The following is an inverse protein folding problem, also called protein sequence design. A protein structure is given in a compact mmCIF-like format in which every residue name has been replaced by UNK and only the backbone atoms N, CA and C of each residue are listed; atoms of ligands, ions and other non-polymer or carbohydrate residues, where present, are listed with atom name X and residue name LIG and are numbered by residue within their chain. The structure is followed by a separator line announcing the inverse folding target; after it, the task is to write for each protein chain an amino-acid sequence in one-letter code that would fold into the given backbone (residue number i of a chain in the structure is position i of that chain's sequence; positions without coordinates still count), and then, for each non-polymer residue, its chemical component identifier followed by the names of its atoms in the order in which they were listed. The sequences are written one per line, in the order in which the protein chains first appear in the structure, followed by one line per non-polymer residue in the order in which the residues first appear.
data_IF_906218727674
#
_entry.id   IF_906218727674
#
_cell.length_a   1.000
_cell.length_b   1.000
_cell.length_c   1.000
_cell.angle_alpha   90.00
_cell.angle_beta   90.00
_cell.angle_gamma   90.00
#
_symmetry.space_group_name_H-M   'P 1'
#
loop_
_entity.id
_entity.type
_entity.pdbx_description
1 polymer ?
#
# COMPACT_ATOMS: atom_id res chain seq x y z
N UNK A 1 -28.80 -4.60 91.44
CA UNK A 1 -28.89 -6.09 90.66
C UNK A 1 -27.62 -6.63 90.19
N UNK A 2 -27.37 -7.53 91.22
CA UNK A 2 -26.03 -8.02 90.36
C UNK A 2 -26.34 -9.85 89.91
N UNK A 3 -25.79 -9.57 88.65
CA UNK A 3 -26.12 -10.92 87.67
C UNK A 3 -24.53 -11.62 87.81
N UNK A 4 -24.68 -12.94 87.89
CA UNK A 4 -23.38 -13.88 87.82
C UNK A 4 -23.54 -14.94 86.84
N UNK A 5 -22.61 -15.08 85.93
CA UNK A 5 -22.55 -15.81 84.68
C UNK A 5 -21.67 -16.64 85.14
N UNK A 6 -21.91 -17.86 85.28
CA UNK A 6 -20.87 -18.30 86.10
C UNK A 6 -21.13 -20.44 85.24
N UNK A 7 -19.24 -20.90 84.73
CA UNK A 7 -19.23 -22.32 83.92
C UNK A 7 -19.68 -23.00 84.77
N UNK A 8 -20.57 -23.93 84.46
CA UNK A 8 -20.57 -25.34 85.16
C UNK A 8 -19.63 -26.43 84.98
N UNK A 9 -18.84 -26.20 83.84
CA UNK A 9 -18.11 -26.94 83.40
C UNK A 9 -16.58 -26.99 84.12
N UNK A 10 -16.45 -25.67 84.95
CA UNK A 10 -15.69 -25.53 85.00
C UNK A 10 -15.07 -26.36 86.72
N UNK A 11 -13.98 -26.61 87.29
CA UNK A 11 -13.40 -27.75 87.87
C UNK A 11 -14.37 -27.33 89.59
N UNK A 12 -13.96 -26.05 90.02
CA UNK A 12 -14.57 -25.24 91.13
C UNK A 12 -15.95 -25.15 91.36
N UNK A 13 -16.74 -25.42 90.29
CA UNK A 13 -17.98 -24.62 90.60
C UNK A 13 -18.77 -25.46 91.46
N UNK A 14 -18.79 -26.65 91.69
CA UNK A 14 -19.74 -27.06 92.69
C UNK A 14 -18.69 -26.69 94.23
N UNK A 15 -17.26 -26.18 94.10
CA UNK A 15 -16.83 -25.79 95.33
C UNK A 15 -17.16 -24.84 95.69
N UNK A 16 -17.08 -23.31 94.81
CA UNK A 16 -17.71 -21.87 94.74
C UNK A 16 -18.99 -22.21 95.38
N UNK A 17 -19.75 -22.72 94.36
CA UNK A 17 -21.76 -22.79 94.84
C UNK A 17 -22.11 -23.57 95.86
N UNK A 18 -21.31 -24.54 97.14
CA UNK A 18 -21.57 -25.14 98.00
C UNK A 18 -20.95 -23.86 99.15
N UNK A 19 -19.74 -23.62 98.91
CA UNK A 19 -18.77 -22.26 99.71
C UNK A 19 -20.03 -21.69 100.24
N UNK A 20 -20.91 -21.06 98.97
CA UNK A 20 -21.93 -19.74 98.63
C UNK A 20 -23.15 -20.20 98.62
N UNK A 21 -24.22 -20.51 99.94
CA UNK A 21 -25.41 -21.22 99.48
C UNK A 21 -26.29 -19.72 99.38
N UNK A 22 -25.83 -18.93 99.71
CA UNK A 22 -26.56 -17.26 99.34
C UNK A 22 -27.29 -17.03 97.81
N UNK A 23 -25.96 -17.47 96.77
CA UNK A 23 -26.78 -18.14 95.41
C UNK A 23 -27.31 -18.41 94.95
N UNK A 24 -28.29 -19.96 95.72
CA UNK A 24 -29.46 -20.13 95.29
C UNK A 24 -30.62 -19.71 95.99
N UNK A 25 -30.31 -19.33 97.44
CA UNK A 25 -31.63 -18.57 97.93
C UNK A 25 -32.07 -17.13 98.31
N UNK A 26 -31.54 -16.68 98.11
CA UNK A 26 -31.39 -14.97 97.47
C UNK A 26 -31.41 -14.47 95.65
N UNK A 27 -31.26 -15.42 95.01
CA UNK A 27 -30.81 -15.42 93.56
C UNK A 27 -31.77 -16.54 92.42
N UNK A 28 -32.48 -15.59 91.29
CA UNK A 28 -33.10 -16.36 90.96
C UNK A 28 -32.41 -17.29 90.13
N UNK A 29 -31.91 -18.71 90.23
CA UNK A 29 -31.13 -18.67 89.23
C UNK A 29 -31.78 -19.21 88.15
N UNK A 30 -31.10 -19.24 86.94
CA UNK A 30 -31.47 -19.37 85.59
C UNK A 30 -30.44 -20.48 84.91
N UNK A 31 -31.11 -21.50 84.60
CA UNK A 31 -30.36 -22.72 84.28
C UNK A 31 -30.09 -23.01 82.68
N UNK A 32 -29.06 -22.41 81.80
CA UNK A 32 -29.01 -22.54 80.56
C UNK A 32 -27.93 -23.62 80.14
N UNK A 33 -28.02 -24.48 80.72
CA UNK A 33 -27.05 -25.99 80.43
C UNK A 33 -27.28 -26.78 78.95
N UNK A 34 -28.75 -26.75 79.27
CA UNK A 34 -29.44 -27.19 77.85
C UNK A 34 -29.08 -26.39 76.54
N UNK A 35 -27.71 -26.68 76.00
CA UNK A 35 -27.83 -25.91 74.81
C UNK A 35 -28.86 -26.13 73.54
N UNK A 36 -28.94 -25.09 72.57
CA UNK A 36 -29.75 -24.84 71.53
C UNK A 36 -30.18 -26.10 71.08
N UNK A 37 -31.49 -26.27 71.19
CA UNK A 37 -32.10 -27.43 70.54
C UNK A 37 -31.45 -27.99 69.07
N UNK A 38 -31.58 -28.69 68.79
CA UNK A 38 -31.59 -28.94 67.07
C UNK A 38 -32.40 -28.03 66.33
N UNK A 39 -33.52 -27.57 66.22
CA UNK A 39 -34.60 -26.18 65.72
C UNK A 39 -33.83 -25.33 65.55
N UNK A 40 -33.54 -25.26 67.02
CA UNK A 40 -32.91 -22.96 67.35
C UNK A 40 -31.77 -23.58 66.42
N UNK A 41 -30.47 -24.18 66.05
CA UNK A 41 -29.31 -24.62 65.90
C UNK A 41 -29.66 -24.81 64.39
N UNK A 42 -30.18 -24.93 63.93
CA UNK A 42 -30.91 -24.85 61.95
C UNK A 42 -31.08 -23.50 61.91
N UNK A 43 -31.96 -22.73 62.39
CA UNK A 43 -32.74 -21.03 62.31
C UNK A 43 -31.71 -20.72 62.44
N UNK A 44 -30.58 -20.72 63.70
CA UNK A 44 -29.43 -19.85 63.74
C UNK A 44 -28.21 -19.93 62.51
N UNK A 45 -27.93 -21.29 62.31
CA UNK A 45 -27.32 -21.22 61.08
C UNK A 45 -27.61 -20.92 60.01
N UNK A 46 -29.20 -21.00 59.43
CA UNK A 46 -29.75 -20.48 58.31
C UNK A 46 -29.47 -18.85 58.12
N UNK A 47 -29.73 -18.28 59.18
CA UNK A 47 -29.80 -16.90 59.76
C UNK A 47 -28.86 -16.92 59.21
N UNK A 48 -27.64 -16.87 59.93
CA UNK A 48 -26.27 -16.53 59.79
C UNK A 48 -25.81 -17.14 58.19
N UNK A 49 -25.58 -17.75 57.49
CA UNK A 49 -25.32 -18.15 56.13
C UNK A 49 -26.14 -17.39 55.22
N UNK A 50 -27.51 -16.73 55.48
CA UNK A 50 -28.08 -15.81 54.46
C UNK A 50 -27.36 -14.89 54.85
N UNK A 51 -27.04 -14.08 56.31
CA UNK A 51 -26.62 -13.25 56.10
C UNK A 51 -24.40 -13.00 55.81
N UNK A 52 -24.27 -13.66 55.56
CA UNK A 52 -22.82 -14.56 54.99
C UNK A 52 -22.67 -14.27 53.49
N UNK A 53 -23.88 -14.62 52.81
CA UNK A 53 -23.98 -14.66 51.46
C UNK A 53 -24.54 -13.36 51.21
N UNK A 54 -25.72 -12.88 51.64
CA UNK A 54 -26.58 -11.70 50.93
C UNK A 54 -26.01 -10.32 51.19
N UNK A 55 -24.46 -10.41 51.67
CA UNK A 55 -23.70 -9.37 51.95
C UNK A 55 -23.52 -8.56 50.21
N UNK A 56 -23.64 -9.46 49.09
CA UNK A 56 -23.61 -8.72 47.64
C UNK A 56 -25.31 -8.72 47.26
N UNK A 57 -26.07 -7.70 46.83
CA UNK A 57 -27.18 -7.54 46.13
C UNK A 57 -27.72 -8.81 45.82
N UNK A 58 -29.51 -8.70 46.32
CA UNK A 58 -30.48 -9.52 45.72
C UNK A 58 -30.08 -10.88 45.15
N UNK A 59 -30.38 -11.78 46.17
CA UNK A 59 -30.92 -13.22 45.67
C UNK A 59 -30.55 -14.31 45.34
N UNK A 60 -28.73 -14.29 45.55
CA UNK A 60 -28.26 -15.59 45.15
C UNK A 60 -28.74 -16.54 46.22
N UNK A 61 -29.90 -17.21 45.98
CA UNK A 61 -30.21 -18.51 46.85
C UNK A 61 -29.20 -19.48 47.13
N UNK A 62 -28.20 -19.56 48.35
CA UNK A 62 -27.55 -20.39 48.08
C UNK A 62 -27.97 -21.64 47.86
N UNK A 63 -27.02 -22.26 46.93
CA UNK A 63 -27.62 -23.54 46.20
C UNK A 63 -27.58 -24.23 47.56
N UNK A 64 -28.26 -25.31 47.54
CA UNK A 64 -27.88 -26.87 48.56
C UNK A 64 -28.16 -25.88 50.09
N UNK A 65 -28.93 -24.62 50.51
CA UNK A 65 -28.62 -23.78 51.94
C UNK A 65 -29.16 -24.95 52.90
N UNK A 66 -30.76 -26.04 52.29
CA UNK A 66 -30.78 -26.83 53.54
C UNK A 66 -29.92 -27.79 54.28
N UNK A 67 -29.45 -27.83 52.99
CA UNK A 67 -28.39 -29.77 53.03
C UNK A 67 -27.23 -29.07 53.83
N UNK A 68 -26.67 -27.74 53.54
CA UNK A 68 -25.43 -27.18 54.59
C UNK A 68 -25.61 -26.93 55.80
N UNK A 69 -27.11 -26.41 55.76
CA UNK A 69 -27.70 -26.15 57.44
C UNK A 69 -28.03 -27.28 58.39
N UNK A 70 -28.18 -28.71 57.91
CA UNK A 70 -28.32 -29.79 58.30
C UNK A 70 -26.95 -30.31 58.24
N UNK A 71 -25.70 -30.28 57.59
CA UNK A 71 -24.68 -31.03 57.45
C UNK A 71 -23.81 -30.55 58.75
N UNK A 72 -23.65 -28.34 58.68
CA UNK A 72 -23.32 -28.01 60.00
C UNK A 72 -23.73 -28.31 61.25
N UNK A 73 -24.66 -28.55 61.53
CA UNK A 73 -25.87 -28.98 62.70
C UNK A 73 -25.05 -30.08 63.05
N UNK A 74 -25.12 -31.55 62.18
CA UNK A 74 -24.83 -32.20 62.76
C UNK A 74 -22.88 -32.51 62.84
N UNK A 75 -22.54 -32.18 62.04
CA UNK A 75 -21.09 -31.73 62.53
C UNK A 75 -20.68 -30.89 63.93
N UNK A 76 -21.55 -29.83 64.03
CA UNK A 76 -21.65 -29.72 65.61
C UNK A 76 -22.10 -30.67 66.81
N UNK A 77 -23.24 -31.45 66.48
CA UNK A 77 -23.58 -32.21 67.64
C UNK A 77 -22.69 -33.54 67.60
N UNK A 78 -22.11 -33.76 66.40
CA UNK A 78 -21.11 -35.09 66.29
C UNK A 78 -19.88 -34.48 67.24
N UNK A 79 -19.62 -33.09 67.65
CA UNK A 79 -18.08 -32.66 68.29
C UNK A 79 -18.27 -32.48 69.90
N UNK A 80 -20.12 -32.77 69.71
CA UNK A 80 -20.70 -32.27 71.12
C UNK A 80 -20.05 -31.17 71.94
N UNK A 81 -19.54 -30.46 71.25
CA UNK A 81 -18.73 -28.99 71.64
C UNK A 81 -19.73 -27.79 71.95
N UNK A 82 -19.46 -26.88 72.79
CA UNK A 82 -20.13 -25.30 72.98
C UNK A 82 -20.68 -24.51 71.84
N UNK A 83 -21.70 -24.48 72.14
CA UNK A 83 -22.61 -23.54 70.72
C UNK A 83 -21.31 -22.32 70.21
N UNK A 84 -20.76 -22.00 70.70
CA UNK A 84 -19.67 -20.89 70.50
C UNK A 84 -18.92 -21.61 69.49
N UNK A 85 -18.56 -22.93 69.34
CA UNK A 85 -17.81 -23.34 68.40
C UNK A 85 -18.46 -23.15 67.04
N UNK A 86 -19.92 -23.80 67.36
CA UNK A 86 -21.08 -23.44 65.84
C UNK A 86 -20.57 -22.05 65.06
N UNK A 87 -20.86 -21.45 66.02
CA UNK A 87 -20.57 -19.64 65.13
C UNK A 87 -19.15 -19.77 65.05
N UNK A 88 -18.31 -20.08 65.56
CA UNK A 88 -16.69 -20.18 65.13
C UNK A 88 -16.72 -21.08 63.35
N UNK A 89 -17.38 -21.99 63.70
CA UNK A 89 -17.41 -23.01 62.32
C UNK A 89 -18.01 -21.96 61.24
N UNK A 90 -19.09 -21.31 61.52
CA UNK A 90 -19.58 -21.05 60.83
C UNK A 90 -19.01 -19.18 60.06
N UNK A 91 -18.47 -19.07 61.09
CA UNK A 91 -17.85 -17.92 60.50
C UNK A 91 -16.51 -18.21 59.66
N UNK A 92 -15.38 -19.08 60.07
CA UNK A 92 -14.58 -19.75 59.35
C UNK A 92 -15.04 -20.52 57.93
N UNK A 93 -16.22 -20.86 57.81
CA UNK A 93 -16.96 -21.33 56.55
C UNK A 93 -17.21 -19.63 55.44
N UNK A 94 -17.73 -18.66 56.16
CA UNK A 94 -18.15 -18.01 55.56
C UNK A 94 -16.63 -17.14 54.88
N UNK A 95 -15.34 -16.96 55.70
CA UNK A 95 -14.14 -16.45 55.40
C UNK A 95 -13.43 -17.22 53.88
N UNK A 96 -13.85 -18.60 54.11
CA UNK A 96 -13.42 -19.32 53.39
C UNK A 96 -14.02 -19.12 52.34
N UNK A 97 -15.64 -19.39 51.80
CA UNK A 97 -16.67 -19.21 50.74
C UNK A 97 -16.26 -17.77 50.28
N UNK A 98 -16.13 -16.62 50.95
CA UNK A 98 -15.91 -15.27 50.40
C UNK A 98 -14.84 -15.25 49.35
N UNK A 99 -13.35 -15.94 50.32
CA UNK A 99 -12.39 -15.93 49.51
C UNK A 99 -11.88 -16.78 48.12
N UNK A 100 -12.89 -17.68 48.21
CA UNK A 100 -12.61 -18.68 46.96
C UNK A 100 -13.68 -18.11 45.80
N UNK A 101 -14.60 -17.35 46.26
CA UNK A 101 -16.12 -16.86 45.08
C UNK A 101 -14.92 -15.96 45.10
N UNK A 102 -14.16 -14.45 45.80
CA UNK A 102 -13.47 -13.38 45.26
C UNK A 102 -12.36 -13.97 44.14
N UNK A 103 -11.65 -15.33 44.61
CA UNK A 103 -10.90 -15.52 43.55
C UNK A 103 -11.24 -16.10 42.08
N UNK A 104 -12.20 -16.95 42.26
CA UNK A 104 -12.84 -17.09 41.22
C UNK A 104 -13.44 -16.34 40.09
N UNK A 105 -14.25 -15.33 41.04
CA UNK A 105 -14.55 -14.17 39.99
C UNK A 105 -13.29 -13.03 39.53
N UNK A 106 -12.69 -13.24 40.32
CA UNK A 106 -10.89 -12.83 39.38
C UNK A 106 -10.37 -13.51 38.55
N UNK A 107 -10.91 -14.61 38.30
CA UNK A 107 -9.75 -15.44 37.38
C UNK A 107 -10.79 -15.56 36.35
N UNK A 108 -12.10 -15.31 36.35
CA UNK A 108 -13.07 -15.25 35.64
C UNK A 108 -13.04 -13.78 34.71
N UNK A 109 -12.67 -12.92 35.11
CA UNK A 109 -12.64 -12.04 34.89
C UNK A 109 -10.88 -11.71 33.83
N UNK A 110 -10.61 -12.19 34.48
CA UNK A 110 -8.90 -12.54 33.96
C UNK A 110 -9.17 -12.84 32.42
N UNK A 111 -9.63 -14.55 32.50
CA UNK A 111 -9.85 -15.09 31.52
C UNK A 111 -10.89 -14.42 30.33
N UNK A 112 -12.19 -13.78 30.65
CA UNK A 112 -12.91 -12.98 30.28
C UNK A 112 -12.04 -11.66 29.15
N UNK A 113 -11.45 -11.04 29.93
CA UNK A 113 -10.81 -10.06 29.15
C UNK A 113 -9.32 -10.43 28.50
N UNK A 114 -8.55 -11.57 28.75
CA UNK A 114 -8.02 -12.56 27.78
C UNK A 114 -8.37 -13.10 26.70
N UNK A 115 -10.14 -13.22 26.93
CA UNK A 115 -10.64 -13.61 25.46
C UNK A 115 -11.01 -12.87 24.67
N UNK A 116 -11.68 -11.53 24.94
CA UNK A 116 -11.97 -10.42 24.55
C UNK A 116 -10.55 -9.81 23.79
N UNK A 117 -9.52 -9.86 24.29
CA UNK A 117 -8.26 -9.70 23.61
C UNK A 117 -7.45 -10.39 22.66
N UNK A 118 -8.27 -11.81 22.63
CA UNK A 118 -7.61 -13.05 21.48
C UNK A 118 -8.61 -12.35 20.43
N UNK A 119 -9.73 -11.99 20.86
CA UNK A 119 -10.73 -11.98 19.75
C UNK A 119 -10.48 -10.61 18.85
N UNK A 120 -10.19 -9.76 19.45
CA UNK A 120 -9.39 -8.13 18.90
C UNK A 120 -8.13 -8.54 18.22
N UNK A 121 -7.30 -9.79 18.61
CA UNK A 121 -6.12 -9.99 17.73
C UNK A 121 -6.79 -10.72 16.51
N UNK A 122 -7.51 -11.18 16.57
CA UNK A 122 -8.05 -12.07 15.70
C UNK A 122 -8.85 -11.43 14.14
N UNK A 123 -9.56 -10.31 15.24
CA UNK A 123 -10.08 -9.30 14.18
C UNK A 123 -9.08 -8.48 13.45
N UNK A 124 -7.86 -8.05 14.12
CA UNK A 124 -6.88 -7.32 13.34
C UNK A 124 -6.05 -7.96 12.36
N UNK A 125 -5.77 -9.45 12.52
CA UNK A 125 -4.67 -10.43 11.62
C UNK A 125 -5.76 -10.50 10.55
N UNK A 126 -6.94 -10.57 10.66
CA UNK A 126 -8.04 -10.94 9.13
C UNK A 126 -7.92 -10.00 8.49
N UNK A 127 -8.29 -8.45 9.12
CA UNK A 127 -7.75 -7.26 8.25
C UNK A 127 -6.66 -6.80 7.78
N UNK A 128 -5.82 -7.30 8.49
CA UNK A 128 -4.12 -6.94 8.05
C UNK A 128 -3.94 -7.73 7.03
N UNK A 129 -4.52 -9.09 6.90
CA UNK A 129 -4.30 -10.27 5.83
C UNK A 129 -5.13 -10.20 4.51
N UNK A 130 -6.41 -9.41 4.73
CA UNK A 130 -7.36 -8.33 3.77
C UNK A 130 -6.58 -7.35 2.30
N UNK A 131 -5.82 -6.83 3.79
CA UNK A 131 -4.89 -5.90 3.04
C UNK A 131 -3.94 -6.00 2.58
N UNK A 132 -3.07 -7.30 3.08
CA UNK A 132 -2.01 -7.78 2.52
C UNK A 132 -2.22 -8.07 1.08
N UNK A 133 -3.56 -8.68 0.98
CA UNK A 133 -3.56 -9.20 -0.50
C UNK A 133 -4.41 -8.68 -1.20
N UNK A 134 -4.45 -7.34 -0.62
CA UNK A 134 -5.16 -5.84 -1.98
C UNK A 134 -3.29 -5.48 -2.22
N UNK A 135 -2.52 -5.15 -1.17
CA UNK A 135 -1.79 -4.75 -1.59
C UNK A 135 -0.51 -5.69 -2.40
N UNK A 136 -0.54 -7.06 -2.37
CA UNK A 136 0.24 -8.07 -3.03
C UNK A 136 -0.79 -7.84 -4.73
N UNK A 137 -1.80 -7.47 -5.14
CA UNK A 137 -2.74 -7.48 -6.25
C UNK A 137 -2.31 -6.39 -6.80
N UNK A 138 -1.90 -5.01 -6.20
CA UNK A 138 -1.74 -3.72 -6.89
C UNK A 138 -0.33 -3.61 -7.12
N UNK A 139 0.57 -4.31 -6.07
CA UNK A 139 1.84 -4.62 -6.48
C UNK A 139 2.33 -5.38 -7.69
N UNK A 140 2.01 -6.42 -8.11
CA UNK A 140 1.48 -7.18 -9.02
C UNK A 140 0.87 -6.37 -10.89
N UNK A 141 0.11 -5.53 -10.08
CA UNK A 141 -0.21 -5.08 -11.42
C UNK A 141 0.98 -3.62 -11.42
N UNK A 142 1.23 -3.24 -10.68
CA UNK A 142 2.33 -1.67 -10.74
C UNK A 142 3.90 -2.90 -11.29
N UNK A 143 4.30 -3.64 -10.97
CA UNK A 143 5.22 -4.67 -11.52
C UNK A 143 5.19 -5.12 -13.03
N UNK A 144 4.17 -5.50 -13.72
CA UNK A 144 3.66 -5.35 -15.23
C UNK A 144 3.65 -4.48 -15.64
N UNK A 145 2.88 -3.13 -15.17
CA UNK A 145 3.40 -1.94 -15.78
C UNK A 145 4.85 -1.25 -16.13
N UNK A 146 5.29 -1.53 -15.25
CA UNK A 146 7.13 -1.01 -15.20
C UNK A 146 7.60 -2.18 -15.99
N UNK A 147 7.49 -3.48 -16.24
CA UNK A 147 7.97 -4.42 -17.09
C UNK A 147 7.50 -3.92 -18.63
N UNK A 148 6.50 -3.71 -18.56
CA UNK A 148 5.55 -3.10 -20.07
C UNK A 148 6.47 -2.00 -20.45
N UNK A 149 6.90 -1.02 -19.81
CA UNK A 149 7.43 0.56 -19.82
C UNK A 149 8.98 -0.11 -19.95
N UNK A 150 9.08 -0.79 -19.22
CA UNK A 150 10.70 -1.18 -19.90
C UNK A 150 10.72 -1.89 -21.13
N UNK A 151 10.02 -2.82 -21.72
CA UNK A 151 10.15 -3.29 -23.12
C UNK A 151 9.70 -1.97 -23.70
N UNK A 152 9.09 -1.19 -23.80
CA UNK A 152 8.83 0.04 -24.58
C UNK A 152 9.83 0.88 -24.84
N UNK A 153 10.56 1.36 -23.57
CA UNK A 153 11.71 2.25 -23.82
C UNK A 153 12.71 1.19 -24.64
N UNK A 154 13.17 -0.29 -24.08
CA UNK A 154 13.87 -0.84 -25.41
C UNK A 154 13.78 -1.23 -26.62
N UNK A 155 12.48 -1.01 -27.05
CA UNK A 155 12.27 -1.04 -28.52
C UNK A 155 12.24 0.13 -28.88
N UNK A 156 12.23 1.05 -28.07
CA UNK A 156 12.50 2.56 -28.77
C UNK A 156 14.36 2.50 -28.61
N UNK A 157 14.83 1.82 -27.76
CA UNK A 157 16.19 2.23 -27.88
C UNK A 157 16.63 1.70 -29.25
N UNK A 158 16.00 0.30 -29.83
CA UNK A 158 16.63 -0.59 -30.37
C UNK A 158 15.90 0.17 -31.87
N UNK A 159 15.01 0.56 -32.11
CA UNK A 159 14.59 1.39 -33.18
C UNK A 159 15.39 3.00 -33.30
N UNK A 160 15.15 3.35 -32.49
CA UNK A 160 16.37 5.04 -32.54
C UNK A 160 18.18 4.25 -32.81
N UNK A 161 18.32 3.09 -32.69
CA UNK A 161 19.87 2.78 -32.98
C UNK A 161 19.77 2.12 -34.35
N UNK A 162 18.94 1.78 -35.07
CA UNK A 162 18.47 1.54 -36.28
C UNK A 162 17.75 3.08 -37.06
N UNK A 163 17.33 3.59 -36.81
CA UNK A 163 17.56 5.41 -36.95
C UNK A 163 18.50 5.73 -37.36
N UNK A 164 19.40 5.80 -36.30
CA UNK A 164 20.59 6.43 -36.08
C UNK A 164 21.83 5.52 -37.50
N UNK A 165 21.64 4.57 -37.56
CA UNK A 165 22.52 4.04 -38.28
C UNK A 165 21.86 4.21 -40.00
N UNK A 166 20.78 4.28 -40.38
CA UNK A 166 20.27 4.61 -41.41
C UNK A 166 20.24 6.06 -41.67
N UNK A 167 20.12 7.00 -40.60
CA UNK A 167 20.75 8.61 -40.99
C UNK A 167 22.19 8.41 -41.59
N UNK A 168 23.61 7.66 -40.49
CA UNK A 168 24.69 7.65 -40.60
C UNK A 168 25.04 7.10 -42.20
N UNK A 169 24.27 6.23 -42.81
CA UNK A 169 24.43 5.57 -43.87
C UNK A 169 24.32 6.62 -45.01
N UNK A 170 23.12 7.42 -44.85
CA UNK A 170 22.23 8.22 -45.81
C UNK A 170 23.43 9.47 -45.71
N UNK A 171 24.10 10.21 -44.69
CA UNK A 171 24.97 11.25 -44.53
C UNK A 171 25.96 10.95 -45.54
N UNK A 172 27.00 9.61 -45.08
CA UNK A 172 27.83 9.08 -46.02
C UNK A 172 27.64 8.97 -47.43
N UNK A 173 25.91 8.82 -48.17
CA UNK A 173 26.13 8.78 -49.30
C UNK A 173 25.75 10.05 -49.75
N UNK A 174 25.04 10.78 -48.91
CA UNK A 174 24.65 12.64 -49.27
C UNK A 174 26.13 12.91 -49.65
N UNK A 175 26.97 12.87 -48.55
CA UNK A 175 28.37 13.73 -48.87
C UNK A 175 29.05 13.15 -49.99
N UNK A 176 29.24 11.66 -49.79
CA UNK A 176 29.83 11.60 -51.58
C UNK A 176 29.20 11.76 -52.60
N UNK A 177 28.17 12.25 -52.75
CA UNK A 177 27.27 12.62 -53.78
C UNK A 177 27.26 14.17 -53.87
N UNK A 178 27.60 14.93 -52.71
CA UNK A 178 27.92 16.43 -52.41
C UNK A 178 29.76 16.35 -53.06
N UNK A 179 30.51 15.19 -52.95
CA UNK A 179 31.64 15.93 -53.45
C UNK A 179 31.64 15.46 -55.31
N UNK A 180 31.01 14.31 -55.16
CA UNK A 180 31.01 14.25 -56.16
C UNK A 180 30.25 15.14 -57.26
N UNK A 181 29.82 15.74 -57.05
CA UNK A 181 28.36 16.53 -57.65
C UNK A 181 29.48 18.05 -57.52
N UNK A 182 30.24 18.34 -56.95
CA UNK A 182 31.50 19.26 -56.63
C UNK A 182 32.23 18.97 -57.38
N UNK A 183 32.83 17.73 -57.65
CA UNK A 183 34.04 17.53 -58.54
C UNK A 183 33.39 18.26 -60.25
N UNK A 184 32.25 17.33 -60.01
CA UNK A 184 31.97 17.61 -61.85
C UNK A 184 31.37 19.15 -62.17
N UNK A 185 30.92 20.08 -61.03
CA UNK A 185 30.64 21.09 -61.41
C UNK A 185 32.13 21.84 -61.51
N UNK A 186 33.58 21.85 -60.43
CA UNK A 186 34.89 22.36 -61.29
C UNK A 186 35.02 22.28 -62.30
N UNK A 187 34.78 20.99 -62.92
CA UNK A 187 35.41 20.54 -64.15
C UNK A 187 34.80 21.22 -65.28
N UNK A 188 33.36 21.53 -65.30
CA UNK A 188 32.16 21.98 -65.84
C UNK A 188 32.78 23.51 -65.66
N UNK A 189 32.93 23.99 -64.86
CA UNK A 189 33.22 25.70 -64.83
C UNK A 189 34.93 25.54 -65.47
N UNK A 190 35.66 24.66 -65.05
CA UNK A 190 36.94 25.01 -65.84
C UNK A 190 36.70 24.90 -67.38
N UNK A 191 36.24 24.10 -68.36
CA UNK A 191 35.34 23.78 -69.38
C UNK A 191 34.87 24.98 -69.68
N UNK A 192 34.15 25.53 -69.29
CA UNK A 192 33.43 26.83 -69.68
C UNK A 192 34.26 27.77 -69.18
N UNK A 193 35.09 28.06 -68.35
CA UNK A 193 35.77 29.48 -68.17
C UNK A 193 37.09 29.22 -69.64
N UNK A 194 37.21 27.87 -69.87
CA UNK A 194 38.20 27.60 -71.33
C UNK A 194 37.43 28.76 -72.52
N UNK A 195 36.24 27.90 -72.59
CA UNK A 195 35.52 28.40 -74.07
C UNK A 195 34.78 29.72 -74.16
N UNK A 196 34.13 30.58 -72.43
CA UNK A 196 33.87 31.68 -72.58
C UNK A 196 34.73 32.49 -72.87
N UNK A 197 36.01 32.56 -72.96
CA UNK A 197 36.71 34.00 -73.64
C UNK A 197 36.78 33.48 -75.07
N UNK A 198 36.97 32.69 -75.40
CA UNK A 198 36.68 32.47 -76.99
C UNK A 198 35.09 32.89 -77.64
N UNK A 199 34.15 32.71 -76.78
CA UNK A 199 32.67 32.92 -77.13
C UNK A 199 32.16 34.31 -76.92
N UNK A 200 33.19 35.02 -76.08
CA UNK A 200 33.13 36.27 -75.70
C UNK A 200 33.55 36.88 -76.78
N UNK A 201 35.06 36.46 -77.33
CA UNK A 201 35.75 37.87 -78.41
C UNK A 201 35.11 37.40 -79.96
N UNK A 202 34.53 35.55 -79.63
CA UNK A 202 33.96 35.94 -81.26
C UNK A 202 32.73 36.78 -81.28
N UNK A 203 31.91 36.59 -80.13
CA UNK A 203 30.68 37.88 -80.23
C UNK A 203 31.22 39.01 -80.50
N UNK A 204 32.05 40.14 -79.73
CA UNK A 204 32.61 41.17 -79.74
C UNK A 204 32.85 41.23 -81.35
N UNK A 205 33.74 40.60 -82.09
CA UNK A 205 34.08 40.16 -83.41
C UNK A 205 32.58 40.44 -83.78
N UNK A 206 31.68 39.52 -83.87
CA UNK A 206 30.47 39.70 -84.79
C UNK A 206 29.88 40.94 -84.39
N UNK A 207 29.69 41.12 -82.97
CA UNK A 207 29.18 42.53 -82.87
C UNK A 207 30.50 43.82 -83.20
N UNK A 208 31.59 43.52 -83.88
CA UNK A 208 32.28 44.71 -84.68
C UNK A 208 32.24 44.74 -86.16
N UNK A 209 31.01 43.86 -86.41
CA UNK A 209 30.85 43.88 -88.14
C UNK A 209 30.06 45.30 -87.81
N UNK A 210 30.55 45.71 -88.65
CA UNK A 210 29.74 47.32 -89.51
C UNK A 210 28.49 46.58 -90.44
N UNK A 211 27.24 47.53 -90.64
CA UNK A 211 26.15 46.69 -91.60
C UNK A 211 26.80 47.29 -93.14
N UNK A 212 27.55 48.31 -93.15
CA UNK A 212 28.39 49.12 -94.67
C UNK A 212 28.71 47.61 -94.87
N UNK A 213 30.01 46.82 -94.20
CA UNK A 213 30.07 45.82 -94.60
C UNK A 213 29.49 44.35 -95.39
N UNK A 214 28.10 44.24 -94.42
CA UNK A 214 27.43 43.46 -95.02
C UNK A 214 26.29 44.28 -96.01
N UNK A 215 26.52 45.47 -96.41
CA UNK A 215 25.56 45.92 -98.06
C UNK A 215 26.44 45.67 -98.92
N UNK A 216 27.43 45.98 -99.04
CA UNK A 216 28.86 45.59 -99.54
C UNK A 216 28.76 43.72 -100.08
N UNK A 217 28.73 43.08 -99.20
CA UNK A 217 28.60 41.80 -99.89
C UNK A 217 26.88 41.36 -100.28
N UNK A 218 25.91 42.18 -99.92
CA UNK A 218 24.41 41.59 -100.80
C UNK A 218 24.76 42.18 -102.20
N UNK A 219 25.49 43.44 -102.16
CA UNK A 219 25.91 44.00 -103.75
C UNK A 219 26.67 42.85 -104.15
N UNK A 220 27.28 41.75 -103.92
CA UNK A 220 27.57 41.04 -105.32
C UNK A 220 26.85 39.83 -105.70
N UNK A 221 27.06 40.11 -107.35
CA UNK A 221 26.33 39.20 -108.22
C UNK A 221 26.16 37.81 -107.72
N UNK A 222 27.74 37.28 -107.49
CA UNK A 222 27.63 35.95 -106.91
C UNK A 222 28.55 35.65 -105.55
N UNK A 223 28.83 35.07 -104.87
CA UNK A 223 28.64 34.97 -103.05
C UNK A 223 30.44 34.04 -103.66
N UNK A 224 31.61 34.90 -103.51
CA UNK A 224 33.27 34.03 -103.55
C UNK A 224 32.42 32.49 -102.59
N UNK A 225 33.01 31.61 -102.72
CA UNK A 225 33.01 30.25 -101.86
C UNK A 225 33.23 30.35 -100.37
N UNK A 226 33.94 30.98 -99.77
CA UNK A 226 34.23 31.18 -98.23
C UNK A 226 33.35 32.12 -97.80
N UNK A 227 32.67 32.90 -98.46
CA UNK A 227 31.06 33.83 -98.15
C UNK A 227 30.19 33.08 -98.22
N UNK A 228 30.12 32.11 -99.03
CA UNK A 228 28.95 31.22 -98.85
C UNK A 228 28.82 29.95 -98.04
N UNK A 229 30.11 29.42 -97.88
CA UNK A 229 29.98 28.14 -96.49
C UNK A 229 29.68 28.56 -95.55
N UNK A 230 30.15 30.20 -95.02
CA UNK A 230 29.55 30.87 -93.83
C UNK A 230 28.45 30.49 -93.77
N UNK A 231 27.74 31.45 -94.49
CA UNK A 231 26.23 31.80 -94.85
C UNK A 231 25.54 30.77 -94.59
N UNK A 232 25.81 29.81 -95.31
CA UNK A 232 25.28 28.77 -95.30
C UNK A 232 24.88 28.03 -94.22
N UNK A 233 26.44 27.73 -93.25
CA UNK A 233 26.50 27.16 -91.72
C UNK A 233 25.57 28.06 -90.81
N UNK A 234 25.50 29.38 -91.07
CA UNK A 234 25.03 30.21 -90.19
C UNK A 234 23.65 29.59 -90.27
N UNK A 235 22.59 29.72 -91.66
CA UNK A 235 21.66 29.82 -92.04
C UNK A 235 20.82 28.26 -91.62
N UNK A 236 21.76 27.37 -91.86
CA UNK A 236 21.36 25.94 -91.12
C UNK A 236 21.27 25.73 -89.56
N UNK A 237 21.92 25.87 -89.04
CA UNK A 237 22.29 26.59 -87.39
C UNK A 237 20.81 27.32 -87.03
N UNK A 238 20.75 28.28 -88.08
CA UNK A 238 19.42 29.07 -87.52
C UNK A 238 18.07 28.29 -88.31
N UNK A 239 18.67 27.55 -88.36
CA UNK A 239 16.82 26.26 -89.23
C UNK A 239 16.65 26.66 -90.48
N UNK A 240 17.31 27.49 -91.50
CA UNK A 240 16.51 27.87 -92.32
C UNK A 240 17.10 26.37 -93.32
N UNK A 241 16.82 25.85 -94.13
CA UNK A 241 16.69 24.58 -94.79
C UNK A 241 17.35 24.93 -96.48
N UNK A 242 16.97 26.44 -96.87
CA UNK A 242 17.18 26.12 -98.11
C UNK A 242 18.76 27.10 -98.54
N UNK A 243 19.26 26.02 -99.59
CA UNK A 243 20.75 26.74 -99.76
C UNK A 243 20.71 27.50 -100.94
N UNK A 244 19.85 28.65 -101.09
CA UNK A 244 20.14 29.27 -102.18
C UNK A 244 20.65 30.56 -102.12
N UNK A 245 21.43 31.63 -102.77
CA UNK A 245 21.86 32.68 -102.48
C UNK A 245 20.52 33.60 -102.31
N UNK A 246 19.50 33.38 -103.44
CA UNK A 246 18.67 34.38 -102.62
C UNK A 246 18.08 34.15 -100.94
N UNK A 247 17.94 33.35 -100.65
CA UNK A 247 17.21 32.57 -99.08
C UNK A 247 18.70 33.66 -98.28
N UNK A 248 19.93 33.33 -98.68
CA UNK A 248 20.59 34.33 -97.62
C UNK A 248 21.15 35.72 -97.91
N UNK A 249 21.12 36.18 -98.76
CA UNK A 249 20.90 37.76 -99.36
C UNK A 249 19.17 38.17 -98.37
N UNK A 250 18.10 37.15 -98.48
CA UNK A 250 16.98 37.60 -97.58
C UNK A 250 17.16 37.48 -96.22
N UNK A 251 17.85 36.33 -95.12
CA UNK A 251 18.72 36.37 -94.39
C UNK A 251 19.20 37.46 -93.70
N UNK A 252 20.19 38.25 -94.88
CA UNK A 252 21.06 38.82 -94.64
C UNK A 252 20.13 40.86 -94.28
N UNK A 253 19.26 40.60 -95.05
CA UNK A 253 18.02 42.10 -94.77
C UNK A 253 17.56 42.32 -93.65
#
# INVERSE_FOLDING_TARGET
MLVLSLDPTHPHFHDITSMNPGLFTRSTVLWNWAGWGRKSSLIVTSKALKSIVGGGGETERLPYHKELCEVTVEIHESTGCSQRYLWTLLKLWAAGFREHHERIGRDQERLKKGLDKLKDMHETVDELTREARVKEEELSVKERMASDSLKGIENGLEESAKYKAEVEILDEKTRKDEENSQREHARIESELAEIQPVLEEARKAVGSIRQDNLNEIRALKMPPEAIHDVLYGVLLLMGGSDSSWNAMKKFLS
#
